data_IF_884945658374
#
_entry.id   IF_884945658374
#
_cell.length_a   1.000
_cell.length_b   1.000
_cell.length_c   1.000
_cell.angle_alpha   90.00
_cell.angle_beta   90.00
_cell.angle_gamma   90.00
#
_symmetry.space_group_name_H-M   'P 1'
#
loop_
_entity.id
_entity.type
_entity.pdbx_description
1 polymer ?
#
# COMPACT_ATOMS: atom_id res chain seq x y z
N UNK A 1 -12.88 7.03 -12.56
CA UNK A 1 -10.69 6.48 -12.75
C UNK A 1 -11.09 4.99 -13.12
N UNK A 2 -11.43 5.08 -14.94
CA UNK A 2 -11.22 3.82 -15.39
C UNK A 2 -9.66 3.41 -16.05
N UNK A 3 -9.63 2.35 -15.64
CA UNK A 3 -8.62 1.37 -16.20
C UNK A 3 -7.44 0.32 -15.01
N UNK A 4 -7.57 0.31 -13.97
CA UNK A 4 -7.06 -1.26 -12.63
C UNK A 4 -6.25 -1.69 -13.42
N UNK A 5 -4.94 -1.28 -14.24
CA UNK A 5 -4.14 -1.91 -14.74
C UNK A 5 -3.12 -2.26 -13.72
N UNK A 6 -3.02 -1.14 -12.57
CA UNK A 6 -1.95 -0.97 -11.14
C UNK A 6 -3.20 -1.68 -9.82
N UNK A 7 -2.43 -2.14 -9.23
CA UNK A 7 -3.33 -2.90 -7.92
C UNK A 7 -2.38 -2.40 -6.85
N UNK A 8 -2.78 -2.82 -5.76
CA UNK A 8 -1.68 -2.85 -4.42
C UNK A 8 -0.64 -3.47 -4.36
N UNK A 9 -1.23 -5.06 -5.33
CA UNK A 9 -0.38 -6.30 -4.97
C UNK A 9 0.91 -5.49 -6.38
N UNK A 10 0.38 -5.48 -7.74
CA UNK A 10 1.70 -5.05 -8.46
C UNK A 10 2.42 -3.59 -8.10
N UNK A 11 2.14 -3.15 -6.51
CA UNK A 11 2.84 -2.12 -6.12
C UNK A 11 4.19 -2.81 -5.12
N UNK A 12 3.07 -3.45 -4.25
CA UNK A 12 3.85 -4.23 -2.94
C UNK A 12 5.19 -4.90 -3.74
N UNK A 13 4.96 -5.54 -5.04
CA UNK A 13 5.81 -6.16 -5.40
C UNK A 13 6.88 -5.73 -6.30
N UNK A 14 6.75 -4.39 -6.96
CA UNK A 14 7.55 -3.38 -6.97
C UNK A 14 8.37 -3.27 -6.56
N UNK A 15 7.69 -2.52 -5.10
CA UNK A 15 8.66 -2.33 -3.79
C UNK A 15 9.98 -3.13 -3.26
N UNK A 16 9.46 -4.11 -2.97
CA UNK A 16 9.96 -5.35 -2.61
C UNK A 16 11.17 -6.13 -3.40
N UNK A 17 10.69 -6.47 -4.56
CA UNK A 17 11.66 -7.10 -5.68
C UNK A 17 12.53 -6.03 -5.91
N UNK A 18 11.99 -4.61 -6.16
CA UNK A 18 12.55 -3.75 -7.48
C UNK A 18 13.40 -2.58 -6.09
N UNK A 19 12.26 -1.61 -5.65
CA UNK A 19 12.70 -0.37 -5.26
C UNK A 19 13.65 -0.40 -4.09
N UNK A 20 13.17 -1.08 -2.95
CA UNK A 20 14.41 -1.72 -2.18
C UNK A 20 15.78 -1.77 -2.04
N UNK A 21 15.81 -3.35 -3.17
CA UNK A 21 17.13 -3.69 -3.13
C UNK A 21 17.65 -2.68 -4.38
N UNK A 22 17.36 -1.80 -4.91
CA UNK A 22 18.26 -0.86 -5.65
C UNK A 22 18.87 0.32 -4.86
N UNK A 23 17.27 0.95 -4.07
CA UNK A 23 17.91 1.98 -2.85
C UNK A 23 19.00 1.25 -1.48
N UNK A 24 19.06 0.39 -1.25
CA UNK A 24 20.08 -0.52 -0.57
C UNK A 24 21.40 -0.79 -0.82
N UNK A 25 21.67 -0.76 -2.34
CA UNK A 25 22.80 -1.14 -3.09
C UNK A 25 23.33 0.02 -3.41
N UNK A 26 22.43 1.38 -3.91
CA UNK A 26 22.43 2.50 -4.02
C UNK A 26 23.34 3.65 -3.08
N UNK A 27 22.60 3.26 -1.68
CA UNK A 27 22.95 3.89 -0.35
C UNK A 27 22.97 3.08 0.65
N UNK A 28 23.93 2.22 0.36
CA UNK A 28 24.41 1.32 1.98
C UNK A 28 24.61 1.62 3.09
N UNK A 29 24.03 1.35 4.17
CA UNK A 29 23.73 1.82 5.69
C UNK A 29 22.99 3.50 5.97
N UNK A 30 22.23 3.70 4.39
CA UNK A 30 21.10 4.96 5.11
C UNK A 30 19.73 4.26 5.06
N UNK A 31 19.08 5.36 5.76
CA UNK A 31 17.28 5.31 6.18
C UNK A 31 16.80 6.03 4.59
N UNK A 32 16.45 4.86 4.15
CA UNK A 32 15.12 5.68 3.19
C UNK A 32 13.73 5.71 3.33
N UNK A 33 13.61 7.06 2.95
CA UNK A 33 11.90 7.14 3.13
C UNK A 33 11.10 6.98 2.04
N UNK A 34 10.21 6.42 1.52
CA UNK A 34 9.55 6.27 0.43
C UNK A 34 7.85 6.78 0.96
N UNK A 35 7.62 8.09 -0.15
CA UNK A 35 6.57 8.57 -0.02
C UNK A 35 5.37 8.46 -0.89
N UNK A 36 4.25 8.41 -0.65
CA UNK A 36 3.31 7.75 -1.56
C UNK A 36 2.45 8.59 -1.91
N UNK A 37 1.42 8.72 -2.66
CA UNK A 37 -0.06 10.03 -2.81
C UNK A 37 -1.00 8.81 -2.27
N UNK A 38 -2.07 9.81 -2.14
CA UNK A 38 -3.28 9.21 -1.83
C UNK A 38 -4.49 8.24 -2.87
N UNK A 39 -3.52 7.50 -3.79
CA UNK A 39 -4.34 7.28 -5.07
C UNK A 39 -5.08 5.76 -4.02
N UNK A 40 -6.24 5.30 -4.72
CA UNK A 40 -6.97 4.01 -4.01
C UNK A 40 -6.42 2.77 -3.97
N UNK A 41 -5.14 3.00 -4.87
CA UNK A 41 -4.47 1.30 -5.44
C UNK A 41 -3.66 1.33 -3.78
N UNK A 42 -3.60 2.38 -3.10
CA UNK A 42 -2.57 2.40 -1.59
C UNK A 42 -3.34 1.74 -0.76
N UNK A 43 -4.60 1.50 -1.09
CA UNK A 43 -5.44 1.20 0.33
C UNK A 43 -5.40 0.12 -0.03
N UNK A 44 -4.62 -0.95 0.20
CA UNK A 44 -4.61 -2.59 -0.12
C UNK A 44 -3.84 -2.80 1.58
N UNK A 45 -5.04 -2.99 2.71
CA UNK A 45 -4.57 -3.51 3.90
C UNK A 45 -4.26 -4.70 4.24
N UNK A 46 -3.33 -4.47 4.79
CA UNK A 46 -3.06 -6.79 5.14
C UNK A 46 -4.62 -7.17 5.44
N UNK A 47 -4.82 -8.75 4.95
CA UNK A 47 -5.71 -9.93 5.34
C UNK A 47 -6.13 -9.32 6.89
N UNK A 48 -5.65 -9.67 7.69
CA UNK A 48 -5.38 -9.49 9.07
C UNK A 48 -5.88 -7.43 9.51
N UNK A 49 -5.88 -7.14 8.72
CA UNK A 49 -5.76 -5.16 9.03
C UNK A 49 -7.43 -5.23 9.60
N UNK A 50 -7.67 -4.81 10.94
CA UNK A 50 -8.83 -4.50 11.46
C UNK A 50 -9.00 -2.96 10.60
N UNK A 51 -10.29 -3.29 9.54
CA UNK A 51 -10.99 -1.47 8.97
C UNK A 51 -11.73 -1.17 9.76
N UNK A 52 -11.86 0.02 10.21
CA UNK A 52 -12.92 1.27 10.82
C UNK A 52 -14.54 0.13 10.54
N UNK A 53 -13.91 0.60 8.95
CA UNK A 53 -15.44 0.56 8.26
C UNK A 53 -16.22 -0.89 8.41
N UNK A 54 -15.21 -1.80 8.73
CA UNK A 54 -15.98 -3.44 8.96
C UNK A 54 -16.70 -3.41 10.40
N UNK A 55 -15.93 -2.45 11.32
CA UNK A 55 -16.36 -2.61 12.60
C UNK A 55 -17.76 -2.44 13.18
N UNK A 56 -18.47 -1.64 12.20
CA UNK A 56 -19.95 -1.41 12.36
C UNK A 56 -20.89 -2.85 12.22
N UNK A 57 -20.88 -2.67 13.71
CA UNK A 57 -21.58 -3.89 14.01
C UNK A 57 -23.17 -4.09 13.27
N UNK A 58 -23.98 -3.17 13.40
CA UNK A 58 -25.07 -2.96 12.38
C UNK A 58 -25.25 -1.55 11.96
N UNK A 59 -25.60 -1.20 10.58
CA UNK A 59 -26.08 -0.36 9.69
C UNK A 59 -26.16 0.77 10.68
N UNK A 60 -25.51 2.18 10.93
CA UNK A 60 -25.84 3.29 11.46
C UNK A 60 -27.11 3.65 10.93
N UNK A 61 -28.07 4.00 11.94
CA UNK A 61 -29.10 4.35 11.67
C UNK A 61 -29.53 5.45 11.10
N UNK A 62 -30.77 6.16 10.03
CA UNK A 62 -30.38 6.78 9.31
C UNK A 62 -30.80 8.44 9.85
#
# INVERSE_FOLDING_TARGET
>A
GGDIWWTGELLLKQLTEKAIPACERACPGCQGLFAFDNAKIHQKYASDAQQVRNMNLIAGGK
#
